data_IF_846907253159
#
_entry.id   IF_846907253159
#
_cell.length_a   1.000
_cell.length_b   1.000
_cell.length_c   1.000
_cell.angle_alpha   90.00
_cell.angle_beta   90.00
_cell.angle_gamma   90.00
#
_symmetry.space_group_name_H-M   'P 1'
#
loop_
_entity.id
_entity.type
_entity.pdbx_description
1 polymer ?
#
# COMPACT_ATOMS: atom_id res chain seq x y z
N UNK A 1 -15.85 21.39 9.37
CA UNK A 1 -15.17 20.44 9.31
C UNK A 1 -14.04 20.60 9.98
N UNK A 2 -13.79 19.60 10.36
CA UNK A 2 -12.55 19.02 11.13
C UNK A 2 -11.39 19.88 10.40
N UNK A 3 -10.54 20.63 11.21
CA UNK A 3 -9.51 21.01 10.83
C UNK A 3 -8.28 20.33 10.05
N UNK A 4 -7.88 20.27 8.26
CA UNK A 4 -7.27 19.02 7.71
C UNK A 4 -5.83 18.54 8.36
N UNK A 5 -5.15 17.73 8.72
CA UNK A 5 -3.96 17.62 9.05
C UNK A 5 -2.61 18.15 7.85
N UNK A 6 -2.15 18.94 8.06
CA UNK A 6 -1.04 18.95 7.76
C UNK A 6 0.03 18.21 6.95
N UNK A 7 0.43 17.90 6.25
CA UNK A 7 1.08 17.18 5.16
C UNK A 7 1.92 18.06 4.03
N UNK A 8 3.63 16.42 4.41
CA UNK A 8 4.55 16.75 3.75
C UNK A 8 4.81 15.66 2.49
N UNK A 9 5.46 15.70 1.38
CA UNK A 9 5.43 15.01 0.89
C UNK A 9 7.12 15.00 0.70
N UNK A 10 7.91 13.94 1.47
CA UNK A 10 9.26 13.81 0.78
C UNK A 10 9.46 12.59 -0.25
N UNK A 11 10.84 13.16 -1.43
CA UNK A 11 10.62 12.83 -2.59
C UNK A 11 9.36 13.60 -3.53
N UNK A 12 9.82 13.94 -4.51
CA UNK A 12 9.09 14.25 -5.97
C UNK A 12 9.50 13.61 -7.29
N UNK A 13 9.21 12.33 -6.95
CA UNK A 13 9.11 11.35 -7.86
C UNK A 13 7.76 10.85 -8.47
N UNK A 14 7.35 9.74 -8.85
CA UNK A 14 6.10 9.43 -10.21
C UNK A 14 5.50 9.23 -8.95
N UNK A 15 5.67 8.50 -7.89
CA UNK A 15 5.19 8.15 -6.21
C UNK A 15 4.48 9.34 -5.61
N UNK A 16 5.36 10.14 -5.51
CA UNK A 16 4.98 11.34 -5.10
C UNK A 16 4.36 12.61 -5.93
N UNK A 17 4.16 12.08 -6.91
CA UNK A 17 3.51 13.66 -7.79
C UNK A 17 1.98 12.69 -7.92
N UNK A 18 2.12 11.39 -7.97
CA UNK A 18 0.65 10.72 -7.93
C UNK A 18 -0.32 10.94 -6.55
N UNK A 19 0.54 10.81 -5.25
CA UNK A 19 -0.06 10.98 -4.36
C UNK A 19 -0.22 12.20 -4.01
N UNK A 20 0.42 13.13 -4.38
CA UNK A 20 -0.07 14.97 -4.14
C UNK A 20 -1.36 14.62 -4.87
N UNK A 21 -2.07 14.97 -5.89
CA UNK A 21 -3.09 15.06 -6.54
C UNK A 21 -4.18 13.69 -5.75
N UNK A 22 -3.84 12.93 -5.11
CA UNK A 22 -4.78 11.68 -4.21
C UNK A 22 -4.92 12.69 -2.69
N UNK A 23 -3.87 13.46 -1.79
CA UNK A 23 -4.16 14.41 -1.22
C UNK A 23 -4.91 15.83 -1.22
N UNK A 24 -4.41 15.95 -2.68
CA UNK A 24 -5.30 17.52 -2.75
C UNK A 24 -7.03 16.85 -2.58
N UNK A 25 -7.59 16.13 -2.70
CA UNK A 25 -8.98 15.53 -3.25
C UNK A 25 -8.60 14.80 -1.56
N UNK A 26 -8.30 14.75 -0.45
CA UNK A 26 -8.32 14.41 0.94
C UNK A 26 -9.53 15.27 1.25
N UNK A 27 -10.54 14.71 2.42
CA UNK A 27 -11.20 15.73 3.27
C UNK A 27 -10.84 15.73 4.76
N UNK A 28 -9.55 14.80 4.55
CA UNK A 28 -8.75 15.20 5.87
C UNK A 28 -7.60 15.36 5.75
N UNK A 29 -6.71 15.22 4.86
CA UNK A 29 -5.22 15.80 4.60
C UNK A 29 -5.31 16.58 3.94
N UNK A 30 -3.69 17.96 3.91
CA UNK A 30 -4.17 18.87 3.56
C UNK A 30 -2.68 19.45 2.89
N UNK A 31 -2.18 18.48 1.83
CA UNK A 31 -0.45 18.09 1.36
C UNK A 31 0.03 20.11 1.79
N UNK A 32 1.07 20.38 2.14
CA UNK A 32 1.67 22.14 2.19
C UNK A 32 3.46 21.66 1.58
N UNK A 33 3.90 20.65 1.77
CA UNK A 33 5.51 20.84 1.36
C UNK A 33 5.23 19.31 0.63
N UNK A 34 5.94 20.01 -0.78
CA UNK A 34 6.57 18.87 -1.23
C UNK A 34 8.18 18.79 -1.33
N UNK A 35 9.16 18.25 -0.93
CA UNK A 35 10.98 17.94 -0.64
C UNK A 35 11.07 17.06 -1.06
N UNK A 36 12.10 17.47 -2.16
CA UNK A 36 12.60 16.93 -3.08
C UNK A 36 14.16 16.71 -2.85
N UNK A 37 15.47 16.35 -3.47
CA UNK A 37 16.78 16.89 -3.94
C UNK A 37 17.40 17.50 -5.20
N UNK A 38 16.80 17.08 -5.78
CA UNK A 38 17.13 17.83 -7.69
C UNK A 38 16.43 19.13 -7.28
N UNK A 39 16.63 20.28 -7.91
CA UNK A 39 16.15 21.70 -8.10
C UNK A 39 15.34 21.57 -9.75
N UNK A 40 15.32 20.82 -10.61
CA UNK A 40 15.38 20.52 -11.72
C UNK A 40 14.08 19.28 -11.97
N UNK A 41 14.05 18.92 -10.26
CA UNK A 41 12.78 18.19 -10.16
C UNK A 41 11.39 18.20 -11.03
N UNK A 42 11.08 17.97 -12.00
CA UNK A 42 9.25 18.07 -12.37
C UNK A 42 8.02 17.76 -11.37
N UNK A 43 8.27 17.16 -10.32
CA UNK A 43 7.66 16.97 -9.24
C UNK A 43 7.61 17.93 -8.75
N UNK A 44 8.71 19.04 -8.24
CA UNK A 44 9.02 19.89 -7.53
C UNK A 44 8.27 20.99 -8.48
N UNK A 45 7.94 21.34 -9.61
CA UNK A 45 7.84 22.69 -10.28
C UNK A 45 6.29 22.06 -10.35
N UNK A 46 5.76 21.14 -10.50
CA UNK A 46 4.50 20.56 -10.42
C UNK A 46 3.79 21.02 -8.95
N UNK A 47 4.45 20.51 -8.10
CA UNK A 47 4.18 21.00 -6.46
C UNK A 47 3.64 22.45 -6.59
N UNK A 48 5.18 23.48 -7.32
CA UNK A 48 5.13 24.72 -6.55
C UNK A 48 3.52 25.57 -7.49
N UNK A 49 3.56 24.67 -8.98
CA UNK A 49 2.42 25.67 -9.50
C UNK A 49 1.05 24.96 -8.63
N UNK A 50 0.93 24.30 -8.32
CA UNK A 50 -0.12 24.07 -7.65
C UNK A 50 -0.41 24.47 -5.84
N UNK A 51 0.56 25.12 -5.67
CA UNK A 51 0.65 26.19 -4.30
C UNK A 51 1.27 25.87 -3.43
N UNK A 52 1.85 24.46 -3.44
CA UNK A 52 2.75 23.66 -2.08
C UNK A 52 3.81 24.41 -1.62
N UNK A 53 3.97 24.74 -0.83
CA UNK A 53 6.13 25.32 -0.86
C UNK A 53 6.97 23.82 -1.07
N UNK A 54 7.87 24.22 -1.72
CA UNK A 54 8.63 23.32 -2.38
C UNK A 54 10.10 23.63 -1.82
N UNK A 55 10.84 22.50 -1.61
CA UNK A 55 12.68 22.76 -1.37
C UNK A 55 13.06 21.71 -2.29
N UNK A 56 14.71 21.99 -2.72
CA UNK A 56 15.40 20.75 -3.47
C UNK A 56 16.43 20.75 -1.98
N UNK A 57 16.54 21.18 -0.95
CA UNK A 57 17.72 20.93 0.03
C UNK A 57 17.11 19.84 1.36
N UNK A 58 16.26 18.93 0.59
CA UNK A 58 16.03 17.29 1.02
C UNK A 58 14.93 17.69 2.27
N UNK A 59 15.05 16.55 3.36
CA UNK A 59 14.22 16.94 4.29
C UNK A 59 15.28 17.56 6.18
N UNK A 60 16.17 17.89 6.24
CA UNK A 60 16.50 18.68 6.81
C UNK A 60 16.05 19.92 6.57
N UNK A 61 16.13 20.35 5.42
CA UNK A 61 15.36 21.84 5.21
C UNK A 61 13.95 21.72 5.98
N UNK A 62 12.96 20.65 5.47
CA UNK A 62 11.70 20.72 6.46
C UNK A 62 11.69 20.48 8.01
N UNK A 63 12.43 19.91 8.35
CA UNK A 63 13.02 19.59 9.71
C UNK A 63 13.37 21.44 10.44
N UNK A 64 13.92 22.00 9.70
CA UNK A 64 14.55 23.63 10.17
C UNK A 64 12.88 24.71 9.93
N UNK A 65 12.13 24.20 9.85
CA UNK A 65 10.70 24.90 9.37
C UNK A 65 10.61 25.54 10.43
N UNK A 66 9.71 26.89 10.81
CA UNK A 66 9.06 27.12 12.62
C UNK A 66 8.00 26.60 12.64
N UNK A 67 6.81 25.93 11.22
CA UNK A 67 5.83 25.00 10.81
C UNK A 67 6.06 23.67 10.90
N UNK A 68 5.75 22.37 11.06
CA UNK A 68 6.24 21.09 10.82
C UNK A 68 5.38 20.62 10.58
N UNK A 69 5.10 19.69 9.79
CA UNK A 69 3.80 19.00 9.65
C UNK A 69 3.51 17.93 10.11
N UNK A 70 2.13 17.76 10.48
CA UNK A 70 1.51 17.07 11.15
C UNK A 70 1.90 15.41 10.65
N UNK A 71 1.89 15.17 9.26
CA UNK A 71 2.17 14.24 8.90
C UNK A 71 3.51 14.29 7.68
N UNK A 72 4.43 13.24 7.64
CA UNK A 72 5.36 13.09 6.31
C UNK A 72 4.85 11.92 5.90
N UNK A 73 5.03 11.93 4.03
CA UNK A 73 4.69 10.90 3.65
C UNK A 73 6.37 10.09 3.00
N UNK A 74 6.68 9.65 2.95
CA UNK A 74 8.33 9.63 2.20
C UNK A 74 8.34 8.45 1.31
N UNK A 75 8.36 8.85 -0.14
CA UNK A 75 8.33 7.97 -1.44
C UNK A 75 9.88 8.29 -1.98
N UNK A 76 11.07 8.00 -1.23
CA UNK A 76 12.38 8.58 -1.73
C UNK A 76 13.03 6.85 -1.95
N UNK A 77 13.36 6.38 -0.68
CA UNK A 77 14.69 4.81 -0.54
C UNK A 77 14.59 4.44 0.64
N UNK A 78 14.46 3.07 0.76
CA UNK A 78 14.97 2.68 1.90
C UNK A 78 16.16 3.64 2.89
N UNK A 79 16.92 3.65 2.27
CA UNK A 79 18.44 3.85 2.76
C UNK A 79 18.13 5.35 3.45
N UNK A 80 17.36 6.17 2.84
CA UNK A 80 17.05 7.86 3.27
C UNK A 80 16.08 7.70 4.03
N UNK A 81 14.67 6.95 4.10
CA UNK A 81 13.77 6.60 5.23
C UNK A 81 14.07 6.09 6.54
N UNK A 82 15.18 5.29 6.23
CA UNK A 82 16.16 4.40 7.80
C UNK A 82 16.77 5.51 8.74
N UNK A 83 17.81 6.39 7.94
CA UNK A 83 18.47 7.67 8.32
C UNK A 83 17.29 8.93 8.99
N UNK A 84 16.05 8.99 8.45
CA UNK A 84 15.22 10.22 8.82
C UNK A 84 14.41 9.70 9.51
N UNK A 85 13.46 8.40 9.69
CA UNK A 85 12.51 7.90 10.70
C UNK A 85 12.84 8.55 12.06
N UNK A 86 13.52 8.14 12.72
CA UNK A 86 14.15 9.58 13.94
C UNK A 86 14.32 10.33 14.23
N UNK A 87 14.62 11.15 12.96
CA UNK A 87 14.36 12.55 12.75
C UNK A 87 12.34 12.95 12.99
N UNK A 88 11.94 12.60 12.03
CA UNK A 88 10.29 12.89 12.05
C UNK A 88 10.23 12.32 13.24
N UNK A 89 10.33 11.28 14.40
CA UNK A 89 9.64 11.09 15.53
C UNK A 89 10.39 11.70 16.61
N UNK A 90 11.76 12.47 16.63
CA UNK A 90 11.85 13.07 17.22
C UNK A 90 11.12 14.56 17.33
N UNK A 91 10.97 14.87 16.34
CA UNK A 91 9.93 16.27 15.87
C UNK A 91 8.77 16.06 16.07
N UNK A 92 8.29 14.60 16.75
CA UNK A 92 6.49 14.60 16.68
C UNK A 92 5.80 14.58 15.35
N UNK A 93 6.66 14.13 14.42
CA UNK A 93 5.89 13.89 13.13
C UNK A 93 5.71 12.57 13.14
N UNK A 94 4.31 11.94 11.98
CA UNK A 94 3.79 10.98 11.78
C UNK A 94 4.00 10.53 10.53
N UNK A 95 4.98 9.76 10.78
CA UNK A 95 5.70 9.10 9.10
C UNK A 95 4.81 7.43 8.38
N UNK A 96 4.55 8.01 7.22
CA UNK A 96 4.07 7.00 6.44
C UNK A 96 5.35 6.52 5.23
N UNK A 97 5.49 5.51 5.52
CA UNK A 97 6.79 4.79 4.61
C UNK A 97 5.83 4.40 3.46
N UNK A 98 6.40 4.78 2.15
CA UNK A 98 5.90 4.04 0.97
C UNK A 98 7.05 3.44 0.67
N UNK A 99 8.70 3.42 1.08
CA UNK A 99 9.78 2.71 1.07
C UNK A 99 9.55 1.51 1.25
N UNK A 100 10.68 0.56 0.65
CA UNK A 100 10.57 -0.94 1.82
C UNK A 100 11.52 -0.76 3.11
N UNK A 101 11.89 0.33 3.17
CA UNK A 101 12.94 0.57 4.87
C UNK A 101 12.36 -0.09 5.97
N UNK A 102 10.58 -0.46 5.99
CA UNK A 102 10.17 -1.42 7.33
C UNK A 102 10.78 -1.11 8.68
N UNK A 103 11.12 0.34 8.70
CA UNK A 103 11.20 0.95 10.19
C UNK A 103 9.78 0.74 11.53
N UNK A 104 8.70 1.65 10.80
CA UNK A 104 7.06 0.99 11.56
C UNK A 104 6.76 -0.25 10.83
N UNK A 105 5.52 -0.61 11.88
CA UNK A 105 4.56 -1.51 11.07
C UNK A 105 4.80 -1.72 10.08
N UNK A 106 4.04 -2.83 9.54
CA UNK A 106 3.63 -2.72 7.82
C UNK A 106 2.16 -2.78 7.77
N UNK A 107 1.29 -2.11 7.34
CA UNK A 107 -0.01 -1.51 7.09
C UNK A 107 -0.48 -2.00 6.02
N UNK A 108 -2.12 -2.67 5.85
CA UNK A 108 -2.46 -2.76 4.76
C UNK A 108 -4.27 -2.43 5.63
N UNK A 109 -5.01 -1.65 4.54
CA UNK A 109 -5.70 -1.07 5.22
C UNK A 109 -6.97 -1.90 5.79
N UNK A 110 -7.44 -2.67 5.00
CA UNK A 110 -8.58 -3.34 5.29
C UNK A 110 -8.22 -4.75 6.29
N UNK A 111 -7.24 -4.83 6.84
CA UNK A 111 -6.51 -6.01 7.66
C UNK A 111 -6.01 -5.71 9.12
N UNK A 112 -5.13 -4.27 9.48
CA UNK A 112 -4.92 -4.11 10.59
C UNK A 112 -4.24 -2.93 10.51
N UNK A 113 -4.78 -1.87 10.29
CA UNK A 113 -4.20 -0.37 10.08
C UNK A 113 -4.85 -0.21 11.51
N UNK A 114 -6.09 -0.56 11.83
CA UNK A 114 -6.37 0.44 13.34
C UNK A 114 -5.85 -0.29 14.53
N UNK A 115 -4.89 -1.28 14.38
CA UNK A 115 -3.90 -2.14 15.22
C UNK A 115 -2.56 -0.89 15.53
N UNK A 116 -2.28 -0.04 14.20
CA UNK A 116 -1.42 0.80 14.19
C UNK A 116 -1.61 2.27 14.34
N UNK A 117 -3.22 2.66 14.44
CA UNK A 117 -2.57 4.30 14.33
C UNK A 117 -1.92 5.46 14.80
N UNK A 118 -1.80 4.60 16.33
CA UNK A 118 -1.22 5.55 17.43
C UNK A 118 0.36 5.33 17.08
N UNK A 119 1.12 4.49 15.66
CA UNK A 119 2.33 4.08 15.95
C UNK A 119 2.77 5.40 15.30
N UNK A 120 3.81 6.03 15.31
CA UNK A 120 4.46 7.11 14.84
C UNK A 120 5.42 7.01 13.81
N UNK A 121 5.20 5.55 12.84
CA UNK A 121 5.84 5.55 11.60
C UNK A 121 5.03 3.99 11.14
N UNK A 122 4.49 3.74 10.11
CA UNK A 122 3.65 2.99 9.42
C UNK A 122 4.38 2.77 8.31
N UNK A 123 4.54 1.52 7.57
CA UNK A 123 5.05 1.02 6.33
C UNK A 123 4.46 0.54 5.35
N UNK A 124 3.99 0.99 4.39
CA UNK A 124 2.98 0.58 3.50
C UNK A 124 3.40 -0.85 2.28
N UNK A 125 4.57 -1.50 2.53
CA UNK A 125 4.87 -2.70 2.50
C UNK A 125 5.47 -2.39 1.00
N UNK A 126 4.10 -3.18 -0.07
CA UNK A 126 4.57 -3.32 -1.40
C UNK A 126 3.40 -2.99 -2.13
N UNK A 127 3.84 -2.82 -3.38
CA UNK A 127 2.65 -2.37 -4.42
C UNK A 127 1.91 -4.11 -4.78
N UNK A 128 2.29 -5.20 -4.41
CA UNK A 128 1.69 -6.68 -4.73
C UNK A 128 1.42 -7.07 -3.24
N UNK A 129 2.09 -6.32 -2.28
CA UNK A 129 1.16 -6.71 -0.77
C UNK A 129 -0.23 -6.36 -0.87
N UNK A 130 -0.03 -4.75 -1.10
CA UNK A 130 -1.26 -3.97 -0.56
C UNK A 130 -2.65 -4.18 -2.11
N UNK A 131 -2.14 -5.12 -3.02
CA UNK A 131 -3.19 -5.89 -4.12
C UNK A 131 -3.56 -6.92 -3.51
N UNK A 132 -2.75 -7.81 -2.60
CA UNK A 132 -3.10 -9.27 -2.67
C UNK A 132 -2.98 -9.39 -0.99
N UNK A 133 -2.45 -9.23 -0.02
CA UNK A 133 -2.39 -9.36 1.29
C UNK A 133 -3.97 -9.14 1.68
N UNK A 134 -4.71 -8.16 1.36
CA UNK A 134 -6.11 -8.37 1.38
C UNK A 134 -7.01 -9.66 1.24
N UNK A 135 -6.63 -9.88 0.15
CA UNK A 135 -7.60 -11.04 -0.27
C UNK A 135 -7.10 -12.39 0.40
N UNK A 136 -6.03 -12.42 1.12
CA UNK A 136 -4.96 -13.83 1.90
C UNK A 136 -5.76 -13.57 3.41
N UNK A 137 -6.03 -11.95 3.78
CA UNK A 137 -6.64 -12.40 4.75
C UNK A 137 -7.92 -12.81 5.13
N UNK A 138 -9.03 -12.11 3.85
CA UNK A 138 -10.29 -12.61 3.81
C UNK A 138 -10.35 -13.90 3.67
N UNK A 139 -9.65 -14.84 3.08
CA UNK A 139 -9.14 -16.41 3.07
C UNK A 139 -9.14 -17.01 4.49
N UNK A 140 -7.80 -16.18 5.46
CA UNK A 140 -7.35 -16.59 6.37
C UNK A 140 -8.97 -16.32 7.44
N UNK A 141 -9.52 -15.32 7.26
CA UNK A 141 -10.50 -15.05 8.85
C UNK A 141 -11.33 -16.13 8.45
N UNK A 142 -12.19 -15.73 7.42
CA UNK A 142 -13.13 -17.06 7.11
C UNK A 142 -12.65 -18.64 7.53
N UNK A 143 -11.49 -18.98 7.14
CA UNK A 143 -11.33 -20.40 7.38
C UNK A 143 -10.89 -20.63 8.57
N UNK A 144 -10.08 -19.77 9.54
CA UNK A 144 -10.16 -19.52 11.11
C UNK A 144 -11.55 -19.85 11.65
N UNK A 145 -12.38 -18.60 11.42
CA UNK A 145 -13.82 -18.45 11.92
C UNK A 145 -14.59 -20.00 11.92
N UNK A 146 -14.17 -20.93 10.55
CA UNK A 146 -14.24 -22.65 10.73
C UNK A 146 -13.41 -23.28 11.23
N UNK A 147 -12.23 -22.89 12.31
CA UNK A 147 -11.97 -23.74 13.19
C UNK A 147 -10.33 -24.62 12.35
N UNK A 148 -10.26 -23.86 11.14
CA UNK A 148 -9.16 -23.99 9.89
C UNK A 148 -8.13 -22.97 9.91
N UNK A 149 -6.93 -23.53 9.33
CA UNK A 149 -5.72 -22.25 9.10
C UNK A 149 -5.61 -22.55 7.35
N UNK A 150 -5.05 -21.45 7.01
CA UNK A 150 -4.05 -21.02 5.63
C UNK A 150 -2.69 -21.33 5.85
N UNK A 151 -2.25 -22.68 5.59
CA UNK A 151 -1.01 -23.65 5.51
C UNK A 151 0.05 -22.44 4.61
N UNK A 152 -0.50 -22.33 3.89
CA UNK A 152 0.48 -21.71 2.49
C UNK A 152 -0.95 -20.44 1.60
N UNK A 153 -0.20 -19.36 1.29
CA UNK A 153 -0.59 -18.79 0.51
C UNK A 153 0.41 -17.94 -0.43
N UNK A 154 0.52 -18.22 -1.34
CA UNK A 154 1.33 -18.04 -2.62
C UNK A 154 0.63 -16.53 -3.65
N UNK A 155 1.50 -15.30 -3.65
CA UNK A 155 1.11 -14.48 -4.90
C UNK A 155 1.95 -14.61 -6.08
N UNK A 156 1.01 -14.37 -7.21
CA UNK A 156 2.21 -13.62 -8.54
C UNK A 156 1.55 -12.14 -9.20
N UNK A 157 2.32 -11.34 -8.55
CA UNK A 157 2.24 -9.90 -9.14
C UNK A 157 2.66 -9.56 -10.55
N UNK A 158 1.90 -9.70 -11.40
CA UNK A 158 2.33 -8.99 -13.22
C UNK A 158 1.74 -7.74 -13.52
N UNK A 159 2.92 -6.83 -13.70
CA UNK A 159 3.05 -5.53 -13.71
C UNK A 159 3.76 -5.18 -15.14
N UNK A 160 3.18 -4.07 -16.04
CA UNK A 160 4.10 -3.25 -17.23
C UNK A 160 5.03 -2.87 -16.73
N UNK A 161 6.18 -3.51 -17.45
CA UNK A 161 7.75 -3.35 -17.46
C UNK A 161 7.80 -1.72 -17.65
N UNK A 162 7.06 -1.08 -18.16
CA UNK A 162 6.95 0.70 -17.72
C UNK A 162 6.74 1.07 -16.97
N UNK A 163 5.61 0.45 -15.31
CA UNK A 163 5.22 0.91 -14.59
C UNK A 163 6.46 0.54 -13.32
N UNK A 164 7.55 -0.29 -13.69
CA UNK A 164 8.53 -0.51 -12.94
C UNK A 164 9.99 0.29 -12.85
N UNK A 165 10.17 1.04 -12.25
CA UNK A 165 11.20 1.97 -12.25
C UNK A 165 12.53 1.27 -11.74
N UNK A 166 13.68 2.03 -11.91
CA UNK A 166 14.67 1.64 -11.43
C UNK A 166 14.84 1.45 -10.16
N UNK A 167 14.21 1.66 -9.00
CA UNK A 167 13.95 0.97 -7.33
C UNK A 167 13.81 -0.08 -7.57
N UNK A 168 12.57 -0.45 -8.29
CA UNK A 168 11.89 -1.50 -8.10
C UNK A 168 12.92 -2.90 -8.73
N UNK A 169 13.48 -2.18 -9.91
CA UNK A 169 13.95 -3.18 -10.39
C UNK A 169 15.70 -3.72 -9.58
N UNK A 170 15.85 -2.82 -9.01
CA UNK A 170 16.89 -2.99 -8.26
C UNK A 170 16.92 -3.77 -6.88
N UNK A 171 15.43 -3.80 -6.53
CA UNK A 171 15.27 -4.35 -4.77
C UNK A 171 14.11 -5.46 -5.26
N UNK A 172 14.40 -5.98 -6.36
CA UNK A 172 13.38 -7.15 -6.40
C UNK A 172 13.10 -8.47 -5.82
N UNK A 173 14.30 -8.75 -5.43
CA UNK A 173 14.36 -9.71 -4.30
C UNK A 173 13.44 -9.13 -2.66
N UNK A 174 14.03 -8.00 -2.38
CA UNK A 174 12.96 -7.19 -1.25
C UNK A 174 11.74 -7.70 -1.69
N UNK A 175 11.11 -7.33 -2.72
CA UNK A 175 9.61 -7.43 -2.74
C UNK A 175 9.36 -8.68 -2.84
N UNK A 176 9.90 -9.64 -3.48
CA UNK A 176 9.61 -10.79 -3.38
C UNK A 176 9.88 -11.51 -1.37
N UNK A 177 10.94 -10.97 -0.49
CA UNK A 177 10.58 -11.09 0.80
C UNK A 177 9.95 -10.35 1.41
N UNK A 178 9.80 -9.39 1.51
CA UNK A 178 8.77 -8.36 1.99
C UNK A 178 7.50 -8.48 2.10
N UNK A 179 6.67 -9.07 0.75
CA UNK A 179 5.26 -9.77 0.25
C UNK A 179 5.66 -10.82 1.01
N UNK A 180 5.77 -11.54 1.09
CA UNK A 180 6.00 -13.25 1.71
C UNK A 180 5.87 -13.16 3.00
N UNK A 181 6.65 -11.92 3.77
CA UNK A 181 6.53 -11.86 4.86
C UNK A 181 5.10 -11.23 5.31
N UNK A 182 4.64 -10.32 4.66
CA UNK A 182 3.19 -9.71 4.85
C UNK A 182 1.88 -10.57 4.73
N UNK A 183 2.00 -11.17 3.98
CA UNK A 183 1.17 -12.58 3.25
C UNK A 183 0.71 -13.55 4.99
N UNK A 184 2.54 -13.84 5.60
CA UNK A 184 2.63 -14.36 6.67
C UNK A 184 1.89 -13.65 8.03
N UNK A 185 2.30 -12.50 7.60
CA UNK A 185 2.35 -11.67 9.47
C UNK A 185 1.03 -11.11 9.44
N UNK A 186 0.23 -10.24 8.41
CA UNK A 186 -0.81 -9.53 7.84
C UNK A 186 -1.40 -10.15 7.61
N UNK A 187 -1.49 -11.14 6.47
CA UNK A 187 -2.35 -12.29 5.77
C UNK A 187 -3.10 -13.12 6.72
N UNK A 188 -1.81 -13.63 7.49
CA UNK A 188 -2.32 -14.64 8.70
C UNK A 188 -2.16 -15.80 7.83
N UNK A 189 -1.59 -16.17 6.89
CA UNK A 189 -0.97 -17.52 6.28
C UNK A 189 0.11 -18.26 6.72
N UNK A 190 0.06 -19.49 7.42
CA UNK A 190 1.67 -19.68 7.61
C UNK A 190 2.72 -19.53 6.88
N UNK A 191 2.66 -19.76 5.62
CA UNK A 191 3.59 -19.67 5.27
C UNK A 191 3.14 -18.68 3.48
N UNK A 192 4.16 -18.48 3.50
CA UNK A 192 3.64 -16.93 1.97
C UNK A 192 5.11 -17.19 1.18
N UNK A 193 4.78 -17.02 -0.27
CA UNK A 193 5.45 -16.86 -1.43
C UNK A 193 4.69 -15.56 -2.17
N UNK A 194 5.82 -14.61 -2.31
CA UNK A 194 5.28 -13.59 -3.50
C UNK A 194 6.06 -13.83 -4.97
N UNK A 195 6.08 -13.96 -6.15
CA UNK A 195 6.35 -13.80 -7.16
C UNK A 195 5.61 -12.34 -7.99
N UNK A 196 7.33 -11.88 -8.63
CA UNK A 196 6.52 -10.44 -9.59
C UNK A 196 7.26 -10.95 -10.81
N UNK A 197 6.13 -10.62 -11.39
CA UNK A 197 6.64 -10.45 -13.28
C UNK A 197 6.48 -9.24 -14.40
N UNK A 198 7.31 -9.03 -14.70
CA UNK A 198 7.38 -7.46 -15.53
C UNK A 198 7.17 -8.03 -17.07
N UNK A 199 6.09 -7.70 -17.71
CA UNK A 199 5.75 -8.08 -18.70
C UNK A 199 5.86 -6.16 -20.07
N UNK A 200 6.65 -6.60 -20.96
CA UNK A 200 7.45 -5.44 -21.96
C UNK A 200 5.44 -5.30 -22.85
N UNK A 201 4.77 -5.98 -22.95
CA UNK A 201 3.71 -5.76 -23.57
C UNK A 201 3.19 -4.35 -24.36
N UNK A 202 2.74 -4.43 -25.27
CA UNK A 202 2.59 -2.93 -26.14
C UNK A 202 1.10 -3.29 -26.82
N UNK A 203 0.14 -2.48 -26.77
CA UNK A 203 -0.17 -1.49 -25.01
C UNK A 203 0.42 -1.66 -23.76
N UNK A 204 0.90 -1.18 -22.80
CA UNK A 204 1.15 -1.74 -21.73
C UNK A 204 0.12 -2.61 -20.83
N UNK A 205 0.40 -3.15 -20.45
CA UNK A 205 -0.82 -4.21 -19.78
C UNK A 205 -1.63 -3.49 -18.11
N UNK A 206 -2.76 -3.32 -17.69
CA UNK A 206 -3.04 -3.32 -16.15
C UNK A 206 -2.82 -4.23 -15.17
N UNK A 207 -2.17 -4.07 -13.91
CA UNK A 207 -1.79 -4.78 -13.47
C UNK A 207 -2.64 -5.65 -13.18
N UNK A 208 -1.98 -7.34 -12.69
CA UNK A 208 -2.74 -7.73 -12.09
C UNK A 208 -2.15 -8.84 -11.18
N UNK A 209 -2.52 -8.99 -10.41
CA UNK A 209 -2.42 -10.28 -9.12
C UNK A 209 -3.38 -11.72 -8.80
N UNK A 210 -2.78 -12.64 -8.66
CA UNK A 210 -3.20 -13.76 -8.72
C UNK A 210 -2.91 -14.33 -7.24
N UNK A 211 -3.83 -14.62 -6.54
CA UNK A 211 -3.93 -15.28 -5.26
C UNK A 211 -4.04 -16.69 -4.86
N UNK A 212 -3.23 -17.81 -4.33
CA UNK A 212 -3.40 -19.01 -4.08
C UNK A 212 -3.43 -19.33 -2.85
N UNK A 213 -4.54 -19.40 -2.07
CA UNK A 213 -4.52 -20.13 -0.44
C UNK A 213 -5.18 -21.16 -0.31
N UNK A 214 -3.91 -22.33 -0.03
CA UNK A 214 -4.53 -23.61 0.90
C UNK A 214 -5.33 -24.16 2.22
N UNK A 215 -6.34 -24.11 1.41
CA UNK A 215 -7.59 -24.48 2.71
C UNK A 215 -7.63 -25.59 2.53
N UNK A 216 -8.58 -26.17 4.03
CA UNK A 216 -8.92 -27.34 4.66
C UNK A 216 -10.27 -27.94 2.83
N UNK A 217 -10.32 -29.23 3.23
CA UNK A 217 -10.81 -29.60 2.17
C UNK A 217 -12.79 -29.03 2.24
N UNK A 218 -12.88 -29.62 3.37
CA UNK A 218 -14.07 -29.50 4.05
C UNK A 218 -14.99 -28.38 4.81
N UNK A 219 -14.40 -27.14 3.90
CA UNK A 219 -14.26 -25.85 4.06
C UNK A 219 -15.95 -24.98 3.50
N UNK A 220 -16.76 -24.18 3.93
CA UNK A 220 -17.61 -23.51 3.60
C UNK A 220 -16.74 -22.47 2.55
N UNK A 221 -17.39 -23.04 1.21
CA UNK A 221 -16.56 -22.10 -0.08
C UNK A 221 -17.40 -20.97 -0.04
N UNK A 222 -18.57 -20.34 0.29
CA UNK A 222 -19.86 -19.49 0.21
C UNK A 222 -19.07 -18.53 1.33
N UNK A 223 -18.74 -18.85 2.30
CA UNK A 223 -17.87 -18.02 3.40
C UNK A 223 -17.07 -17.49 2.97
N UNK A 224 -16.10 -18.14 2.38
CA UNK A 224 -14.47 -17.66 1.75
C UNK A 224 -15.05 -17.06 0.73
N UNK A 225 -15.71 -17.03 -0.05
CA UNK A 225 -16.66 -16.20 -1.02
C UNK A 225 -17.05 -15.07 -0.44
N UNK A 226 -17.82 -14.37 0.41
CA UNK A 226 -18.52 -13.55 0.74
C UNK A 226 -17.76 -12.48 1.39
N UNK A 227 -16.21 -13.33 2.01
CA UNK A 227 -15.43 -13.00 2.84
C UNK A 227 -14.22 -12.33 1.72
N UNK A 228 -14.12 -12.66 0.64
CA UNK A 228 -13.25 -12.17 -0.65
C UNK A 228 -14.21 -10.71 -0.92
N UNK A 229 -15.38 -11.16 -1.46
CA UNK A 229 -16.57 -9.66 -2.07
C UNK A 229 -16.60 -8.96 -1.24
N UNK A 230 -16.32 -8.71 0.14
CA UNK A 230 -17.07 -8.19 0.81
C UNK A 230 -15.02 -7.09 1.11
N UNK A 231 -13.86 -8.14 1.14
CA UNK A 231 -12.90 -7.23 1.18
C UNK A 231 -12.51 -6.43 -0.47
N UNK A 232 -12.53 -6.86 -1.74
CA UNK A 232 -12.97 -6.63 -2.27
C UNK A 232 -13.48 -4.47 -2.66
N UNK A 233 -14.82 -4.78 -1.83
CA UNK A 233 -15.58 -3.59 -1.90
C UNK A 233 -15.08 -2.75 -0.68
N UNK A 234 -14.47 -3.29 0.17
CA UNK A 234 -13.27 -2.21 1.35
C UNK A 234 -11.95 -1.46 0.58
N UNK A 235 -11.05 -2.38 -0.48
CA UNK A 235 -10.67 -1.86 -1.16
C UNK A 235 -10.75 -0.82 -2.20
N UNK A 236 -11.94 -1.07 -2.53
CA UNK A 236 -12.52 -0.34 -3.94
C UNK A 236 -12.87 1.45 -3.33
N UNK A 237 -12.99 0.83 -1.85
CA UNK A 237 -13.39 2.48 -1.14
C UNK A 237 -12.28 3.47 -1.58
N UNK A 238 -10.86 2.74 -1.84
CA UNK A 238 -9.77 4.18 -1.89
C UNK A 238 -9.04 3.55 -3.47
N UNK A 239 -9.09 2.31 -3.84
CA UNK A 239 -9.25 2.48 -5.22
C UNK A 239 -9.92 1.68 -5.79
N UNK A 240 -10.66 2.87 -6.19
CA UNK A 240 -11.58 2.26 -7.39
C UNK A 240 -12.10 1.26 -8.70
N UNK A 241 -10.33 1.08 -9.14
CA UNK A 241 -10.29 0.38 -10.19
C UNK A 241 -9.82 -1.37 -9.57
N UNK A 242 -10.09 -1.19 -8.56
CA UNK A 242 -9.56 -2.18 -7.93
C UNK A 242 -10.67 -3.72 -8.22
N UNK A 243 -10.43 -4.78 -8.87
CA UNK A 243 -11.84 -5.41 -9.10
C UNK A 243 -11.32 -7.05 -9.53
N UNK A 244 -12.02 -7.49 -8.89
CA UNK A 244 -12.12 -9.69 -9.40
C UNK A 244 -12.35 -9.69 -10.72
N UNK A 245 -11.23 -10.03 -11.56
CA UNK A 245 -11.71 -10.85 -13.13
C UNK A 245 -12.49 -12.05 -13.35
N UNK A 246 -12.45 -13.11 -12.07
CA UNK A 246 -13.66 -13.83 -12.08
C UNK A 246 -13.89 -14.30 -10.49
N UNK A 247 -15.14 -14.88 -10.42
CA UNK A 247 -15.35 -15.82 -9.32
C UNK A 247 -13.97 -16.21 -8.87
N UNK A 248 -14.10 -16.40 -7.15
CA UNK A 248 -12.79 -17.64 -6.57
C UNK A 248 -13.01 -18.79 -7.44
N UNK A 249 -11.92 -18.95 -7.38
CA UNK A 249 -11.97 -20.57 -7.96
C UNK A 249 -11.42 -21.45 -6.75
N UNK A 250 -12.46 -22.77 -6.70
CA UNK A 250 -12.12 -23.74 -5.96
C UNK A 250 -11.53 -24.97 -6.22
N UNK A 251 -10.49 -25.47 -6.36
CA UNK A 251 -9.92 -26.91 -6.69
C UNK A 251 -9.71 -27.88 -5.63
N UNK A 252 -9.97 -29.08 -6.18
CA UNK A 252 -10.13 -30.59 -4.98
C UNK A 252 -8.20 -30.25 -4.69
N UNK A 253 -7.62 -31.45 -3.80
CA UNK A 253 -6.25 -31.71 -3.46
C UNK A 253 -6.06 -32.44 -4.62
N UNK A 254 -4.37 -31.85 -5.14
CA UNK A 254 -3.81 -32.39 -6.73
C UNK A 254 -2.77 -32.68 -6.48
N UNK A 255 -1.44 -33.72 -7.53
CA UNK A 255 -0.41 -33.35 -7.68
C UNK A 255 0.51 -32.20 -7.42
N UNK A 256 -0.42 -30.99 -8.21
CA UNK A 256 0.29 -29.83 -8.31
C UNK A 256 -0.07 -29.14 -7.07
N UNK A 257 -0.99 -29.00 -6.39
CA UNK A 257 -1.14 -28.06 -5.04
C UNK A 257 -0.48 -28.63 -4.12
N UNK A 258 -0.09 -29.82 -4.25
CA UNK A 258 0.42 -30.84 -3.13
C UNK A 258 -0.08 -31.64 -1.90
N UNK A 259 -0.97 -31.88 -2.97
CA UNK A 259 -2.23 -32.69 -2.15
C UNK A 259 -2.86 -31.70 -0.88
N UNK A 260 -3.27 -30.42 -1.56
CA UNK A 260 -4.11 -29.65 -0.58
C UNK A 260 -4.98 -29.07 -1.57
N UNK A 261 -6.06 -29.15 -0.75
CA UNK A 261 -7.36 -28.03 -1.67
C UNK A 261 -6.77 -26.33 -1.58
N UNK A 262 -7.36 -25.80 -2.89
CA UNK A 262 -6.98 -24.52 -3.04
C UNK A 262 -7.87 -23.53 -3.49
N UNK A 263 -8.10 -22.29 -3.13
CA UNK A 263 -8.47 -21.12 -3.60
C UNK A 263 -8.02 -20.32 -4.14
N UNK A 264 -7.93 -19.93 -5.72
CA UNK A 264 -7.37 -19.16 -6.32
C UNK A 264 -8.26 -17.84 -6.77
N UNK A 265 -8.20 -16.73 -6.22
CA UNK A 265 -8.44 -15.27 -7.10
C UNK A 265 -7.66 -14.49 -7.69
N UNK A 266 -8.31 -14.11 -9.05
CA UNK A 266 -7.73 -13.13 -9.66
C UNK A 266 -8.13 -11.90 -9.57
N UNK A 267 -7.42 -10.80 -9.28
CA UNK A 267 -6.89 -9.36 -9.62
C UNK A 267 -6.68 -8.97 -10.70
N UNK A 268 -7.15 -7.08 -10.93
CA UNK A 268 -6.78 -6.39 -11.49
C UNK A 268 -7.08 -4.96 -10.96
N UNK A 269 -5.99 -4.52 -11.53
CA UNK A 269 -6.06 -3.07 -10.73
C UNK A 269 -5.63 -1.81 -11.65
N UNK A 270 -6.75 -1.24 -11.99
CA UNK A 270 -6.78 0.06 -12.59
C UNK A 270 -6.68 1.26 -12.07
N UNK A 271 -5.41 2.04 -12.00
CA UNK A 271 -5.40 2.85 -11.89
C UNK A 271 -6.03 4.46 -12.19
N UNK A 272 -6.63 5.16 -10.98
CA UNK A 272 -7.19 6.38 -11.22
C UNK A 272 -6.99 7.86 -12.28
N UNK A 273 -5.14 7.13 -13.23
CA UNK A 273 -5.10 8.13 -13.85
C UNK A 273 -4.63 10.13 -13.41
N UNK A 274 -4.06 9.82 -12.11
CA UNK A 274 -3.94 10.80 -11.47
C UNK A 274 -2.75 11.88 -12.39
N UNK A 275 -1.85 11.39 -11.96
CA UNK A 275 -0.66 11.81 -12.85
C UNK A 275 0.35 10.51 -13.18
N UNK A 276 -0.43 9.33 -13.32
CA UNK A 276 0.23 8.03 -13.56
C UNK A 276 -0.83 7.86 -14.58
N UNK A 277 -0.26 6.81 -15.75
CA UNK A 277 -1.37 6.47 -16.79
C UNK A 277 -2.50 4.86 -16.08
N UNK A 278 -3.56 4.72 -16.42
CA UNK A 278 -4.05 3.67 -15.78
C UNK A 278 -3.47 2.30 -15.78
N UNK A 279 -2.36 1.82 -16.55
CA UNK A 279 -1.85 0.83 -16.72
C UNK A 279 -1.00 0.72 -15.30
N UNK A 280 -0.76 1.93 -14.67
CA UNK A 280 0.35 1.98 -14.12
C UNK A 280 -0.45 1.62 -12.43
N UNK A 281 -1.44 0.39 -12.04
CA UNK A 281 -1.88 0.03 -10.83
C UNK A 281 -1.42 -0.28 -10.12
N UNK A 282 -0.21 -0.86 -9.95
CA UNK A 282 0.89 -1.26 -8.98
C UNK A 282 1.45 0.29 -8.19
N UNK A 283 1.51 1.40 -8.52
CA UNK A 283 1.84 2.54 -8.23
C UNK A 283 0.59 3.08 -7.32
N UNK A 284 -0.38 2.97 -8.14
CA UNK A 284 -1.71 3.85 -7.74
C UNK A 284 -2.27 3.30 -6.28
N UNK A 285 -1.69 1.70 -6.41
CA UNK A 285 -2.66 1.34 -4.94
C UNK A 285 -1.50 2.01 -4.02
N UNK A 286 -0.26 1.81 -4.16
CA UNK A 286 0.49 2.20 -3.26
C UNK A 286 0.14 3.67 -2.20
N UNK A 287 -0.21 4.37 -3.57
CA UNK A 287 -0.64 5.84 -3.25
C UNK A 287 -1.63 5.92 -2.69
N UNK A 288 -2.44 5.42 -2.83
CA UNK A 288 -4.32 4.94 -2.48
C UNK A 288 -4.41 4.59 -1.38
N UNK A 289 -3.57 3.48 -0.92
CA UNK A 289 -3.71 2.83 -0.01
C UNK A 289 -2.28 3.76 1.40
N UNK A 290 -1.38 4.52 0.91
CA UNK A 290 -0.52 5.38 2.01
C UNK A 290 -2.04 6.59 2.42
N UNK A 291 -2.45 7.48 1.14
CA UNK A 291 -3.64 8.49 1.46
C UNK A 291 -4.60 8.00 2.56
N UNK A 292 -4.82 6.54 2.10
CA UNK A 292 -6.19 5.82 2.98
C UNK A 292 -5.76 5.82 4.58
N UNK A 293 -4.71 5.44 4.44
CA UNK A 293 -3.55 5.15 5.88
C UNK A 293 -3.99 6.62 6.65
N UNK A 294 -3.55 7.70 6.01
CA UNK A 294 -3.39 9.02 6.66
C UNK A 294 -4.31 9.45 6.85
N UNK A 295 -5.61 9.67 6.03
CA UNK A 295 -7.08 10.18 6.06
C UNK A 295 -7.63 9.17 7.32
N UNK A 296 -7.27 7.98 7.71
CA UNK A 296 -7.83 7.11 8.91
C UNK A 296 -7.16 7.70 10.20
N UNK A 297 -6.02 7.40 10.21
CA UNK A 297 -4.89 8.21 11.26
C UNK A 297 -5.55 9.42 12.01
N UNK A 298 -5.39 10.49 10.55
CA UNK A 298 -5.95 11.75 10.78
C UNK A 298 -7.11 12.23 11.47
N UNK A 299 -8.43 10.93 11.34
CA UNK A 299 -9.85 11.12 11.71
C UNK A 299 -9.78 10.57 12.87
N UNK A 300 -8.63 9.24 13.47
CA UNK A 300 -8.97 9.09 14.72
C UNK A 300 -8.44 10.21 15.38
N UNK A 301 -7.17 10.53 15.30
CA UNK A 301 -6.89 11.75 15.94
C UNK A 301 -7.94 13.14 16.46
N UNK A 302 -8.56 13.20 15.13
CA UNK A 302 -9.58 14.72 14.94
C UNK A 302 -10.68 14.16 16.39
N UNK A 303 -10.75 12.39 16.05
CA UNK A 303 -12.26 11.91 17.08
C UNK A 303 -11.42 12.41 18.44
N UNK A 304 -10.09 11.47 18.57
CA UNK A 304 -10.03 11.51 20.26
C UNK A 304 -9.86 13.17 21.33
N UNK A 305 -9.16 13.81 19.70
CA UNK A 305 -9.35 15.53 20.07
C UNK A 305 -10.50 15.91 20.38
N UNK A 306 -11.55 15.49 19.95
CA UNK A 306 -12.84 16.20 20.19
C UNK A 306 -13.63 15.57 21.50
N UNK A 307 -13.50 14.17 22.16
CA UNK A 307 -13.32 13.61 23.36
C UNK A 307 -12.91 13.91 24.25
N UNK A 308 -11.92 14.34 24.20
CA UNK A 308 -11.34 15.36 25.48
C UNK A 308 -10.19 14.47 26.00
N UNK A 309 -9.54 13.27 25.09
CA UNK A 309 -8.19 12.52 25.77
C UNK A 309 -7.05 12.88 24.85
#
# INVERSE_FOLDING_TARGET
MADKASVAIVGSGNISTDLLYKLLRSEWLEPRWMIGIDPESEGLARARKLGLETSAEGADWLLAQDELPDFVFEATSAYVHKAYAPKYEAAGIRAIDLTPAAVGPAVIPPANLHEHVDAPNVNMITCGGQATIPIVYAVTRAVTEQGGTVPYAEIVASVASVSAGPGTRANIDEFTKTTSRGVETIGGAQKGKAIIILNPADPPMIMRDTIFCQIPEDIDRDAITKSILSVVEQVQTYVPGYRLLNEPQFDEPSLNSGGRAVVTTFVEVEGAGDYLPPYAGNLDIMTAAATKVGEEIAREMATAKAQGV
#
